data_IF_863002170125
#
_entry.id   IF_863002170125
#
_cell.length_a   1.000
_cell.length_b   1.000
_cell.length_c   1.000
_cell.angle_alpha   90.00
_cell.angle_beta   90.00
_cell.angle_gamma   90.00
#
_symmetry.space_group_name_H-M   'P 1'
#
loop_
_entity.id
_entity.type
_entity.pdbx_description
1 polymer ?
#
# COMPACT_ATOMS: atom_id res chain seq x y z
N UNK A 1 -8.04 -85.00 23.16
CA UNK A 1 -9.51 -83.81 23.15
C UNK A 1 -9.45 -82.19 23.33
N UNK A 2 -9.27 -81.64 22.54
CA UNK A 2 -9.57 -80.08 23.57
C UNK A 2 -8.67 -78.93 23.34
N UNK A 3 -8.34 -78.42 22.33
CA UNK A 3 -7.40 -77.29 21.78
C UNK A 3 -7.73 -76.15 22.53
N UNK A 4 -7.15 -75.37 22.70
CA UNK A 4 -6.99 -74.16 23.68
C UNK A 4 -5.99 -73.38 22.21
N UNK A 5 -7.11 -72.28 21.93
CA UNK A 5 -6.33 -71.13 20.91
C UNK A 5 -6.14 -70.27 21.94
N UNK A 6 -4.44 -69.83 21.78
CA UNK A 6 -4.41 -68.14 22.19
C UNK A 6 -4.32 -66.98 21.17
N UNK A 7 -5.15 -66.05 21.28
CA UNK A 7 -5.03 -65.01 20.69
C UNK A 7 -4.08 -64.25 20.72
N UNK A 8 -3.36 -64.18 19.95
CA UNK A 8 -2.59 -62.89 20.09
C UNK A 8 -2.93 -61.62 19.54
N UNK A 9 -2.99 -60.46 20.68
CA UNK A 9 -3.24 -59.25 20.67
C UNK A 9 -2.11 -58.24 20.15
N UNK A 10 -1.66 -58.01 18.76
CA UNK A 10 -0.88 -57.18 17.97
C UNK A 10 -0.98 -55.77 18.77
N UNK A 11 -0.54 -55.58 19.48
CA UNK A 11 -0.01 -53.83 19.74
C UNK A 11 0.29 -53.01 18.26
N UNK A 12 -0.34 -52.22 17.53
CA UNK A 12 -0.41 -51.78 16.74
C UNK A 12 0.58 -49.83 17.37
N UNK A 13 1.64 -49.85 17.53
CA UNK A 13 2.36 -48.59 18.43
C UNK A 13 2.07 -47.86 16.92
N UNK A 14 1.32 -46.89 16.58
CA UNK A 14 1.43 -45.38 16.04
C UNK A 14 2.57 -44.80 16.31
N UNK A 15 3.75 -44.34 15.84
CA UNK A 15 4.79 -43.42 15.74
C UNK A 15 3.99 -42.54 14.92
N UNK A 16 3.76 -40.98 16.34
CA UNK A 16 3.01 -40.01 15.01
C UNK A 16 4.61 -39.21 14.85
N UNK A 17 5.02 -39.19 13.73
CA UNK A 17 6.58 -38.53 13.50
C UNK A 17 6.01 -36.97 13.50
N UNK A 18 6.32 -36.33 14.60
CA UNK A 18 5.93 -34.77 14.84
C UNK A 18 7.44 -34.34 13.76
N UNK A 19 6.70 -34.05 12.14
CA UNK A 19 7.22 -32.91 11.65
C UNK A 19 7.35 -31.21 12.31
N UNK A 20 8.50 -30.74 13.07
CA UNK A 20 8.64 -30.08 13.07
C UNK A 20 9.16 -29.24 11.99
N UNK A 21 8.44 -28.43 11.46
CA UNK A 21 9.32 -27.40 10.39
C UNK A 21 9.56 -26.56 10.73
N UNK A 22 11.03 -26.77 10.74
CA UNK A 22 11.66 -25.39 11.76
C UNK A 22 11.83 -24.37 10.46
N UNK A 23 10.94 -23.28 10.44
CA UNK A 23 11.04 -22.22 9.78
C UNK A 23 12.22 -21.10 10.48
N UNK A 24 13.47 -21.49 9.99
CA UNK A 24 14.65 -21.18 9.71
C UNK A 24 14.48 -19.30 9.17
N UNK A 25 13.93 -18.28 9.93
CA UNK A 25 13.64 -17.19 9.19
C UNK A 25 15.46 -16.88 8.64
N UNK A 26 15.99 -16.75 8.14
CA UNK A 26 17.33 -16.43 7.31
C UNK A 26 16.88 -14.50 7.16
N UNK A 27 17.40 -14.00 8.53
CA UNK A 27 17.09 -12.47 9.42
C UNK A 27 18.45 -11.61 8.48
N UNK A 28 18.27 -12.12 6.98
CA UNK A 28 19.13 -10.90 6.01
C UNK A 28 18.33 -10.44 5.19
N UNK A 29 18.60 -9.64 4.87
CA UNK A 29 18.16 -8.26 3.98
C UNK A 29 17.68 -8.92 2.76
N UNK A 30 16.07 -8.52 2.19
CA UNK A 30 15.85 -9.22 0.88
C UNK A 30 16.57 -8.51 0.11
N UNK A 31 16.96 -9.88 -1.00
CA UNK A 31 17.44 -9.83 -2.42
C UNK A 31 16.74 -8.29 -3.04
N UNK A 32 17.12 -7.73 -4.17
CA UNK A 32 16.72 -6.70 -5.19
C UNK A 32 15.42 -6.99 -5.35
N UNK A 33 14.78 -8.25 -6.24
CA UNK A 33 14.02 -8.88 -6.66
C UNK A 33 13.00 -9.27 -5.82
N UNK A 34 12.94 -9.58 -4.70
CA UNK A 34 11.91 -9.71 -3.53
C UNK A 34 11.70 -8.65 -3.30
N UNK A 35 12.73 -7.76 -2.69
CA UNK A 35 12.19 -6.36 -2.12
C UNK A 35 11.37 -5.18 -3.31
N UNK A 36 11.91 -5.47 -5.02
CA UNK A 36 11.24 -5.00 -5.71
C UNK A 36 9.61 -5.49 -5.96
N UNK A 37 9.62 -6.89 -5.75
CA UNK A 37 8.08 -7.97 -5.89
C UNK A 37 7.29 -7.20 -4.53
N UNK A 38 7.62 -6.98 -3.55
CA UNK A 38 7.24 -6.39 -2.19
C UNK A 38 7.00 -4.83 -2.56
N UNK A 39 7.45 -4.53 -3.30
CA UNK A 39 7.18 -2.98 -3.16
C UNK A 39 6.12 -2.61 -4.14
N UNK A 40 6.17 -3.16 -5.34
CA UNK A 40 5.18 -3.10 -6.14
C UNK A 40 3.74 -3.72 -5.95
N UNK A 41 4.20 -5.02 -5.25
CA UNK A 41 2.62 -5.22 -4.41
C UNK A 41 1.82 -4.85 -3.37
N UNK A 42 2.79 -3.87 -3.15
CA UNK A 42 2.43 -2.83 -2.73
C UNK A 42 1.87 -1.49 -3.09
N UNK A 43 2.61 -1.02 -4.24
CA UNK A 43 2.26 0.35 -4.85
C UNK A 43 0.95 -0.16 -5.78
N UNK A 44 0.52 -0.93 -6.71
CA UNK A 44 -0.07 -1.77 -7.77
C UNK A 44 -1.48 -1.48 -7.07
N UNK A 45 -1.99 -2.02 -6.13
CA UNK A 45 -3.44 -1.60 -5.45
C UNK A 45 -3.13 -0.26 -4.58
N UNK A 46 -2.43 0.53 -4.54
CA UNK A 46 -2.81 1.85 -3.80
C UNK A 46 -3.03 2.68 -4.73
N UNK A 47 -1.95 2.51 -5.88
CA UNK A 47 -2.73 3.19 -7.33
C UNK A 47 -4.19 3.18 -7.75
N UNK A 48 -4.15 1.06 -7.59
CA UNK A 48 -5.94 1.30 -8.16
C UNK A 48 -6.91 1.71 -7.00
N UNK A 49 -6.99 1.65 -5.48
CA UNK A 49 -7.54 2.20 -5.05
C UNK A 49 -7.74 3.52 -5.01
N UNK A 50 -6.66 4.39 -5.32
CA UNK A 50 -6.36 6.30 -5.64
C UNK A 50 -7.96 6.36 -6.60
N UNK A 51 -7.48 5.38 -8.14
CA UNK A 51 -7.77 5.58 -9.07
C UNK A 51 -9.38 5.23 -9.33
N UNK A 52 -10.06 4.13 -8.21
CA UNK A 52 -11.40 3.95 -7.79
C UNK A 52 -12.03 4.76 -7.36
N UNK A 53 -11.16 5.79 -5.80
CA UNK A 53 -11.86 6.88 -5.37
C UNK A 53 -11.78 7.53 -6.40
N UNK A 54 -11.08 8.08 -6.88
CA UNK A 54 -11.34 9.02 -8.19
C UNK A 54 -12.45 9.01 -9.20
N UNK A 55 -12.70 7.86 -9.64
CA UNK A 55 -13.45 7.54 -10.89
C UNK A 55 -15.08 7.59 -10.03
N UNK A 56 -14.57 7.00 -8.72
CA UNK A 56 -16.20 7.12 -7.98
C UNK A 56 -16.83 8.63 -7.58
N UNK A 57 -15.98 9.13 -7.00
CA UNK A 57 -15.88 10.85 -6.97
C UNK A 57 -16.53 11.64 -8.31
N UNK A 58 -15.77 11.32 -9.05
CA UNK A 58 -16.64 11.84 -10.74
C UNK A 58 -17.84 10.85 -11.11
N UNK A 59 -17.69 10.06 -10.75
CA UNK A 59 -19.42 9.96 -10.87
C UNK A 59 -20.43 10.60 -9.91
N UNK A 60 -20.19 10.77 -9.18
CA UNK A 60 -20.93 11.42 -8.24
C UNK A 60 -21.30 12.82 -8.17
N UNK A 61 -19.84 13.60 -8.81
CA UNK A 61 -20.08 14.67 -9.28
C UNK A 61 -20.30 15.38 -10.50
N UNK A 62 -21.79 15.54 -10.20
CA UNK A 62 -22.95 15.94 -11.78
C UNK A 62 -23.67 17.37 -11.19
N UNK A 63 -24.26 17.85 -12.49
CA UNK A 63 -24.29 19.60 -12.14
C UNK A 63 -25.48 19.57 -11.45
N UNK A 64 -26.24 18.70 -10.88
CA UNK A 64 -27.25 18.81 -9.58
C UNK A 64 -26.37 18.45 -8.61
N UNK A 65 -24.93 18.09 -8.26
CA UNK A 65 -24.53 18.06 -6.94
C UNK A 65 -24.49 19.41 -5.83
N UNK A 66 -24.93 19.73 -4.94
CA UNK A 66 -25.06 20.59 -3.92
C UNK A 66 -23.62 20.68 -3.69
N UNK A 67 -22.90 21.84 -3.15
CA UNK A 67 -22.02 21.84 -2.65
C UNK A 67 -21.53 21.34 -1.28
N UNK A 68 -22.51 21.22 -0.39
CA UNK A 68 -22.81 20.03 0.52
C UNK A 68 -22.35 18.53 0.38
N UNK A 69 -23.17 17.82 -0.98
CA UNK A 69 -22.66 16.47 -1.36
C UNK A 69 -21.48 16.71 -1.88
N UNK A 70 -20.58 17.30 -2.60
CA UNK A 70 -19.61 17.81 -3.29
C UNK A 70 -18.35 17.88 -1.94
N UNK A 71 -18.58 17.99 -1.13
CA UNK A 71 -17.96 18.13 0.07
C UNK A 71 -17.75 16.77 0.55
N UNK A 72 -18.81 16.13 1.13
CA UNK A 72 -18.69 14.83 1.46
C UNK A 72 -17.97 14.01 0.76
N UNK A 73 -18.29 13.85 -0.85
CA UNK A 73 -17.58 13.40 -1.70
C UNK A 73 -16.11 13.48 -1.86
N UNK A 74 -15.66 14.57 -1.57
CA UNK A 74 -14.44 15.48 -1.70
C UNK A 74 -13.46 14.38 -0.74
N UNK A 75 -14.13 14.89 0.92
CA UNK A 75 -13.89 14.57 2.27
C UNK A 75 -13.30 12.70 2.07
N UNK A 76 -14.47 12.02 1.08
CA UNK A 76 -14.17 10.85 1.25
C UNK A 76 -13.39 10.37 0.33
N UNK A 77 -13.45 10.54 -0.82
CA UNK A 77 -12.32 11.09 -1.78
C UNK A 77 -10.36 10.81 -1.17
N UNK A 78 -10.29 12.06 -0.84
CA UNK A 78 -9.07 11.99 -0.03
C UNK A 78 -8.73 11.69 1.14
N UNK A 79 -10.03 11.02 2.30
CA UNK A 79 -9.51 10.27 3.69
C UNK A 79 -9.51 8.92 2.81
N UNK A 80 -9.90 8.37 1.79
CA UNK A 80 -9.34 6.89 1.34
C UNK A 80 -8.14 7.16 0.70
N UNK A 81 -7.23 8.05 -0.06
CA UNK A 81 -6.62 8.01 -0.57
C UNK A 81 -5.32 8.00 0.50
N UNK A 82 -5.81 9.28 1.79
CA UNK A 82 -5.11 9.02 2.29
C UNK A 82 -4.71 7.70 3.30
N UNK A 83 -5.35 7.01 3.36
CA UNK A 83 -5.47 5.72 4.31
C UNK A 83 -5.06 4.68 3.01
N UNK A 84 -4.77 4.88 1.86
CA UNK A 84 -4.59 4.14 1.15
C UNK A 84 -2.93 4.39 0.61
N UNK A 85 -2.78 5.53 1.19
CA UNK A 85 -1.20 5.23 1.21
C UNK A 85 -0.24 5.05 2.55
N UNK A 86 -0.87 5.14 3.56
CA UNK A 86 -0.65 4.73 4.43
C UNK A 86 -0.78 3.12 4.88
N UNK A 87 -1.65 2.66 4.51
CA UNK A 87 -1.83 1.31 4.01
C UNK A 87 -0.47 0.64 3.03
N UNK A 88 -0.07 1.34 2.06
CA UNK A 88 1.25 1.17 1.12
C UNK A 88 2.26 1.34 1.65
N UNK A 89 2.55 2.94 2.44
CA UNK A 89 3.62 2.77 3.38
C UNK A 89 3.87 1.72 4.29
N UNK A 90 3.05 1.37 4.86
CA UNK A 90 3.69 0.27 6.16
C UNK A 90 4.02 -1.13 5.22
N UNK A 91 3.33 -1.29 4.03
CA UNK A 91 3.43 -2.77 3.64
C UNK A 91 5.05 -2.08 3.33
N UNK A 92 5.41 -1.30 2.26
CA UNK A 92 7.08 -0.96 1.95
C UNK A 92 7.58 -1.13 3.33
N UNK A 93 7.90 -0.63 4.58
CA UNK A 93 8.23 -1.23 5.51
C UNK A 93 8.35 -2.12 5.94
N UNK A 94 7.38 -2.83 6.13
CA UNK A 94 7.56 -4.84 6.00
C UNK A 94 8.68 -4.99 5.23
N UNK A 95 8.81 -4.78 3.72
CA UNK A 95 9.52 -5.32 2.84
C UNK A 95 11.13 -4.70 3.17
N UNK A 96 11.46 -3.94 4.60
CA UNK A 96 12.45 -4.23 4.81
C UNK A 96 13.73 -3.66 4.07
N UNK A 97 14.89 -3.84 4.05
CA UNK A 97 15.69 -2.62 3.58
C UNK A 97 16.66 -3.90 2.39
N UNK A 98 16.56 -3.40 1.22
CA UNK A 98 17.03 -4.02 0.11
C UNK A 98 18.24 -4.65 0.10
N UNK A 99 19.10 -5.75 -0.52
CA UNK A 99 21.03 -6.24 -0.13
C UNK A 99 21.29 -5.70 -1.24
N UNK A 100 21.44 -4.23 -1.57
CA UNK A 100 21.72 -3.63 -2.43
C UNK A 100 22.69 -2.12 -1.81
N UNK A 101 23.23 -1.28 -2.98
CA UNK A 101 24.20 -0.20 -2.74
C UNK A 101 23.27 1.03 -2.28
N UNK A 102 23.40 1.19 -1.38
CA UNK A 102 22.31 2.39 -0.70
C UNK A 102 20.55 2.02 -0.44
N UNK A 103 20.54 0.68 -0.17
CA UNK A 103 19.48 -0.15 0.03
C UNK A 103 18.57 0.64 1.14
N UNK A 104 19.70 1.45 2.56
CA UNK A 104 18.68 1.84 3.36
C UNK A 104 17.81 3.20 2.68
N UNK A 105 18.77 4.45 2.34
CA UNK A 105 18.93 5.49 1.35
C UNK A 105 17.27 5.36 0.61
N UNK A 106 17.32 4.16 -0.65
CA UNK A 106 16.20 3.77 -1.35
C UNK A 106 15.37 3.21 -0.20
N UNK A 107 15.01 2.38 0.49
CA UNK A 107 13.90 2.09 1.53
C UNK A 107 13.34 3.05 1.73
N UNK A 108 14.42 4.11 2.87
CA UNK A 108 13.76 5.69 2.95
C UNK A 108 12.94 5.99 2.54
N UNK A 109 13.82 5.99 1.04
CA UNK A 109 12.90 7.57 -0.11
C UNK A 109 11.57 6.72 -0.62
N UNK A 110 11.37 5.63 -0.47
CA UNK A 110 10.05 5.00 -1.04
C UNK A 110 9.20 5.36 0.24
N UNK A 111 9.42 5.02 1.19
CA UNK A 111 8.70 5.28 3.03
C UNK A 111 8.72 6.82 2.69
N UNK A 112 8.93 7.67 3.08
CA UNK A 112 8.93 9.06 2.49
C UNK A 112 8.07 9.45 1.85
N UNK A 113 8.43 8.53 0.55
CA UNK A 113 7.40 9.38 -0.43
C UNK A 113 6.08 9.39 -0.35
N UNK A 114 6.10 8.21 0.28
CA UNK A 114 4.42 7.50 0.60
C UNK A 114 3.46 8.15 2.03
N UNK A 115 4.87 8.68 2.61
CA UNK A 115 4.44 9.57 4.21
C UNK A 115 4.25 11.15 3.65
N UNK A 116 4.90 11.56 2.75
CA UNK A 116 4.78 12.76 2.20
C UNK A 116 2.92 12.99 1.40
N UNK A 117 2.91 11.67 0.44
CA UNK A 117 1.66 11.58 -0.17
C UNK A 117 0.35 11.35 1.16
N UNK A 118 0.67 10.20 1.67
CA UNK A 118 -0.64 10.13 2.63
C UNK A 118 -0.67 11.88 3.62
N UNK A 119 -0.06 12.59 4.01
CA UNK A 119 -0.04 13.67 4.66
C UNK A 119 -0.67 14.65 3.59
N UNK A 120 -0.39 14.67 2.48
CA UNK A 120 -0.79 15.78 1.26
C UNK A 120 -2.30 15.22 1.42
N UNK A 121 -2.91 14.24 1.23
CA UNK A 121 -4.46 13.76 0.87
C UNK A 121 -5.20 14.23 2.51
N UNK A 122 -4.22 13.95 3.51
CA UNK A 122 -4.57 14.18 4.69
C UNK A 122 -5.08 15.69 4.99
N UNK A 123 -4.17 16.46 4.10
CA UNK A 123 -4.10 18.27 4.72
C UNK A 123 -5.19 18.74 3.68
N UNK A 124 -4.93 18.07 2.36
CA UNK A 124 -6.51 18.55 1.54
C UNK A 124 -8.11 18.36 2.20
N UNK A 125 -8.40 17.02 2.49
CA UNK A 125 -9.45 16.67 3.21
C UNK A 125 -9.64 17.38 4.27
N UNK A 126 -8.82 17.81 5.65
CA UNK A 126 -9.65 18.67 6.17
C UNK A 126 -9.25 20.24 5.89
N UNK A 127 -8.56 20.50 4.98
CA UNK A 127 -8.59 21.87 4.69
C UNK A 127 -10.79 22.38 3.41
N UNK A 128 -10.60 20.74 3.12
CA UNK A 128 -12.14 20.69 2.00
C UNK A 128 -13.38 20.49 3.51
N UNK A 129 -12.50 20.11 4.40
CA UNK A 129 -13.76 19.65 5.47
C UNK A 129 -14.18 21.27 6.24
N UNK A 130 -13.28 22.12 6.26
CA UNK A 130 -12.88 23.16 7.20
C UNK A 130 -14.30 24.53 6.28
N UNK A 131 -14.38 24.10 5.00
CA UNK A 131 -15.00 24.99 3.53
C UNK A 131 -16.84 25.20 4.26
N UNK A 132 -16.88 26.56 4.23
CA UNK A 132 -18.33 26.58 4.32
C UNK A 132 -19.14 26.33 2.78
N UNK A 133 -19.84 25.64 2.60
CA UNK A 133 -20.97 25.47 1.48
C UNK A 133 -22.08 26.33 1.45
N UNK A 134 -22.72 27.67 2.40
CA UNK A 134 -23.67 28.40 2.29
C UNK A 134 -23.25 29.04 0.98
N UNK A 135 -22.04 29.67 0.27
CA UNK A 135 -21.63 30.58 -0.42
C UNK A 135 -21.09 29.17 -2.01
N UNK A 136 -21.70 29.03 -2.84
CA UNK A 136 -21.33 27.78 -3.79
C UNK A 136 -19.63 28.50 -4.14
N UNK A 137 -19.67 29.59 -5.29
CA UNK A 137 -18.54 30.55 -5.57
C UNK A 137 -17.90 30.24 -4.84
N UNK A 138 -17.54 30.92 -2.94
CA UNK A 138 -16.78 30.87 -2.64
C UNK A 138 -15.75 29.48 -2.37
N UNK A 139 -17.12 28.39 -1.91
CA UNK A 139 -16.64 27.01 -1.51
C UNK A 139 -15.61 26.27 -2.56
N UNK A 140 -16.00 26.45 -3.87
CA UNK A 140 -15.42 25.78 -5.34
C UNK A 140 -14.01 26.69 -5.49
N UNK A 141 -13.94 27.95 -4.94
CA UNK A 141 -12.74 27.93 -5.14
C UNK A 141 -11.78 27.94 -4.20
N UNK A 142 -12.68 27.83 -3.15
CA UNK A 142 -11.33 27.08 -1.71
C UNK A 142 -11.18 25.52 -1.83
N UNK A 143 -11.81 24.33 -2.81
CA UNK A 143 -11.67 22.97 -3.23
C UNK A 143 -10.71 23.30 -4.23
N UNK A 144 -10.63 24.32 -4.93
CA UNK A 144 -9.81 24.83 -5.97
C UNK A 144 -8.56 24.89 -5.55
N UNK A 145 -8.09 25.89 -4.81
CA UNK A 145 -7.27 26.18 -3.65
C UNK A 145 -6.33 24.57 -3.34
N UNK A 146 -7.03 23.85 -2.40
CA UNK A 146 -6.90 23.18 -1.69
C UNK A 146 -6.10 21.54 -2.79
N UNK A 147 -6.65 21.71 -4.29
CA UNK A 147 -6.39 20.84 -5.02
C UNK A 147 -4.86 21.26 -5.44
N UNK A 148 -4.99 22.10 -5.87
CA UNK A 148 -3.73 23.14 -5.93
C UNK A 148 -2.78 22.94 -5.19
N UNK A 149 -2.76 23.30 -3.96
CA UNK A 149 -1.79 22.53 -3.10
C UNK A 149 -1.25 21.56 -3.06
N UNK A 150 -2.19 20.54 -3.30
CA UNK A 150 -2.53 18.71 -3.40
C UNK A 150 -1.57 18.25 -4.57
N UNK A 151 -1.46 18.89 -5.31
CA UNK A 151 -0.72 18.88 -6.57
C UNK A 151 0.47 19.12 -6.41
N UNK A 152 0.98 20.50 -6.18
CA UNK A 152 2.47 20.61 -5.77
C UNK A 152 3.04 19.64 -4.68
N UNK A 153 2.20 19.25 -3.35
CA UNK A 153 2.99 18.50 -2.38
C UNK A 153 3.09 16.76 -3.41
N UNK A 154 2.01 16.68 -4.12
CA UNK A 154 2.22 15.49 -4.80
C UNK A 154 3.82 15.34 -5.63
N UNK A 155 3.51 16.05 -6.62
CA UNK A 155 4.70 16.54 -7.30
C UNK A 155 6.10 16.21 -6.46
N UNK A 156 6.34 17.22 -5.73
CA UNK A 156 6.95 17.30 -5.19
C UNK A 156 7.38 16.23 -4.24
N UNK A 157 6.55 15.12 -3.77
CA UNK A 157 6.97 13.65 -3.15
C UNK A 157 7.03 12.39 -4.29
N UNK A 158 7.23 12.66 -5.64
CA UNK A 158 7.29 11.52 -6.38
C UNK A 158 7.89 10.82 -6.52
N UNK A 159 7.25 9.48 -6.47
CA UNK A 159 7.96 8.10 -6.20
C UNK A 159 9.10 8.01 -7.55
N UNK A 160 9.61 8.70 -7.54
CA UNK A 160 10.52 8.58 -9.46
C UNK A 160 11.50 7.31 -8.92
N UNK A 161 10.94 6.13 -10.13
CA UNK A 161 11.93 5.15 -9.53
C UNK A 161 12.87 5.11 -10.84
N UNK A 162 13.16 5.87 -11.84
CA UNK A 162 14.37 6.71 -12.16
C UNK A 162 15.26 6.75 -11.48
N UNK A 163 14.97 7.30 -10.78
CA UNK A 163 16.34 8.11 -9.91
C UNK A 163 16.93 7.07 -8.69
N UNK A 164 16.25 5.60 -8.92
CA UNK A 164 17.32 4.77 -8.28
C UNK A 164 18.48 4.35 -8.35
N UNK A 165 19.17 4.99 -7.73
CA UNK A 165 21.13 4.56 -7.50
C UNK A 165 21.44 3.34 -7.72
N UNK A 166 20.79 1.92 -8.23
CA UNK A 166 21.16 0.80 -8.40
C UNK A 166 20.79 0.24 -9.44
N UNK A 167 21.52 -0.37 -10.51
CA UNK A 167 21.31 -0.86 -11.41
C UNK A 167 20.21 -2.35 -10.96
N UNK A 168 20.74 -3.19 -10.36
CA UNK A 168 20.49 -4.11 -9.75
C UNK A 168 18.65 -4.00 -9.09
N UNK A 169 18.56 -2.67 -8.78
CA UNK A 169 17.32 -2.28 -8.25
C UNK A 169 16.26 -2.00 -9.48
N UNK A 170 16.96 -1.42 -10.57
CA UNK A 170 16.00 -1.13 -12.07
C UNK A 170 15.64 -2.57 -12.21
N UNK A 171 17.03 -3.41 -12.65
CA UNK A 171 16.92 -4.09 -13.60
C UNK A 171 15.25 -5.40 -12.88
N UNK A 172 15.44 -5.38 -11.25
CA UNK A 172 14.55 -6.22 -10.03
C UNK A 172 12.96 -5.45 -10.81
N UNK A 173 13.26 -3.99 -10.69
CA UNK A 173 11.79 -3.35 -11.00
C UNK A 173 11.17 -3.92 -12.37
N UNK A 174 12.25 -3.75 -13.37
CA UNK A 174 12.05 -4.64 -15.04
C UNK A 174 11.18 -5.48 -15.15
N UNK A 175 11.72 -6.45 -14.38
CA UNK A 175 11.77 -7.81 -14.38
C UNK A 175 10.72 -8.95 -13.47
N UNK A 176 10.43 -7.86 -12.35
CA UNK A 176 9.22 -8.24 -11.42
C UNK A 176 7.74 -8.22 -12.22
N UNK A 177 6.68 -9.31 -11.63
CA UNK A 177 5.64 -8.94 -12.59
C UNK A 177 4.54 -8.56 -12.02
N UNK A 178 4.93 -8.27 -10.75
CA UNK A 178 4.13 -7.07 -9.60
C UNK A 178 4.08 -6.06 -10.31
N UNK A 179 5.27 -5.18 -11.13
CA UNK A 179 5.80 -3.81 -10.99
C UNK A 179 5.00 -3.79 -12.47
N UNK A 180 4.36 -4.27 -13.41
CA UNK A 180 4.00 -4.00 -14.52
C UNK A 180 2.41 -4.31 -14.89
#
# INVERSE_FOLDING_TARGET
MRTCRASAAGKFTVVLATIVVVLTGCGGNPSPRAWAATVCGALTPWRSEIDKLTSSTDEQMTAQTTPAQAKENLVRLFGGAEQASETARRKVEQAGVPETDNGEVISAGFRGSLEKMRDAYGRARDTIDKLSTSEPTAFYAGVRAAVETLNKEYDASALDTSQLNSEELKQAFDEVPECR
#
